data_IF_854377226437
#
_entry.id   IF_854377226437
#
_cell.length_a   1.000
_cell.length_b   1.000
_cell.length_c   1.000
_cell.angle_alpha   90.00
_cell.angle_beta   90.00
_cell.angle_gamma   90.00
#
_symmetry.space_group_name_H-M   'P 1'
#
loop_
_entity.id
_entity.type
_entity.pdbx_description
1 polymer ?
#
# COMPACT_ATOMS: atom_id res chain seq x y z
N UNK A 1 3.22 10.56 40.54
CA UNK A 1 2.89 11.56 39.50
C UNK A 1 3.40 11.27 38.59
N UNK A 2 3.39 9.94 37.76
CA UNK A 2 2.68 9.03 37.39
C UNK A 2 2.15 9.12 35.35
N UNK A 3 2.67 10.26 35.07
CA UNK A 3 2.00 10.35 33.74
C UNK A 3 2.84 9.69 32.47
N UNK A 4 4.42 9.37 32.81
CA UNK A 4 5.08 8.52 32.28
C UNK A 4 5.11 7.19 31.97
N UNK A 5 4.52 6.48 32.77
CA UNK A 5 4.10 5.26 32.06
C UNK A 5 4.13 4.70 31.02
N UNK A 6 5.23 3.68 30.89
CA UNK A 6 4.50 3.45 28.82
C UNK A 6 3.48 2.21 28.90
N UNK A 7 3.29 1.94 30.15
CA UNK A 7 1.83 1.10 30.32
C UNK A 7 0.80 2.02 30.01
N UNK A 8 0.58 3.18 29.86
CA UNK A 8 -0.73 4.07 29.47
C UNK A 8 -0.57 4.20 28.22
N UNK A 9 0.52 4.15 27.89
CA UNK A 9 0.38 4.39 25.98
C UNK A 9 -0.04 3.17 25.32
N UNK A 10 0.03 1.96 26.61
CA UNK A 10 -0.18 0.41 25.81
C UNK A 10 -1.76 0.29 25.68
N UNK A 11 -2.68 0.93 26.86
CA UNK A 11 -3.49 1.13 27.01
C UNK A 11 -4.40 1.76 25.83
N UNK A 12 -3.96 3.13 25.64
CA UNK A 12 -4.04 3.82 24.39
C UNK A 12 -4.20 3.29 23.11
N UNK A 13 -2.89 2.71 22.87
CA UNK A 13 -2.76 2.14 21.71
C UNK A 13 -4.04 0.66 20.95
N UNK A 14 -4.10 -0.20 22.51
CA UNK A 14 -5.08 -1.21 22.53
C UNK A 14 -6.41 -0.65 22.40
N UNK A 15 -7.02 0.79 22.90
CA UNK A 15 -8.17 0.86 22.82
C UNK A 15 -8.79 1.63 21.27
N UNK A 16 -7.54 2.41 20.65
CA UNK A 16 -7.28 2.73 18.75
C UNK A 16 -7.12 1.97 18.39
N UNK A 17 -6.70 0.57 18.29
CA UNK A 17 -6.90 -0.63 17.61
C UNK A 17 -8.33 -1.03 17.97
N UNK A 18 -8.88 -1.44 18.75
CA UNK A 18 -10.15 -1.82 19.04
C UNK A 18 -11.05 -1.38 18.00
N UNK A 19 -11.54 0.41 18.57
CA UNK A 19 -11.94 1.36 17.98
C UNK A 19 -11.94 1.55 15.99
N UNK A 20 -10.61 1.51 15.88
CA UNK A 20 -10.39 1.39 14.49
C UNK A 20 -9.97 0.31 13.55
N UNK A 21 -9.85 -0.81 14.44
CA UNK A 21 -9.64 -1.82 14.06
C UNK A 21 -7.76 -2.43 13.50
N UNK A 22 -7.61 -3.49 13.37
CA UNK A 22 -6.20 -3.59 13.26
C UNK A 22 -5.68 -3.44 11.22
N UNK A 23 -6.68 -3.33 10.79
CA UNK A 23 -6.64 -3.03 9.15
C UNK A 23 -6.37 -1.73 8.73
N UNK A 24 -6.66 -0.78 9.76
CA UNK A 24 -7.24 0.68 9.19
C UNK A 24 -5.99 1.53 9.78
N UNK A 25 -5.57 0.79 11.04
CA UNK A 25 -4.66 1.97 11.66
C UNK A 25 -3.12 1.88 10.96
N UNK A 26 -2.71 0.54 10.72
CA UNK A 26 -1.58 0.64 9.22
C UNK A 26 -1.93 1.38 8.39
N UNK A 27 -2.74 0.92 7.69
CA UNK A 27 -3.52 1.56 6.23
C UNK A 27 -3.02 3.25 6.22
N UNK A 28 -3.93 3.82 7.76
CA UNK A 28 -3.94 4.98 7.56
C UNK A 28 -2.78 5.57 7.85
N UNK A 29 -1.72 4.79 8.56
CA UNK A 29 -0.02 5.18 9.30
C UNK A 29 0.73 4.62 8.02
N UNK A 30 0.36 3.90 6.88
CA UNK A 30 1.24 3.92 5.54
C UNK A 30 0.45 4.77 4.53
N UNK A 31 -0.59 5.35 4.37
CA UNK A 31 -1.28 6.46 3.80
C UNK A 31 -0.56 7.97 4.16
N UNK A 32 -0.31 8.11 5.68
CA UNK A 32 0.05 9.10 5.99
C UNK A 32 1.70 9.31 6.37
N UNK A 33 2.24 8.06 6.36
CA UNK A 33 3.68 8.14 6.10
C UNK A 33 4.54 8.42 4.63
N UNK A 34 3.70 8.34 3.79
CA UNK A 34 3.95 8.76 2.47
C UNK A 34 4.05 10.14 2.00
N UNK A 35 2.66 10.65 2.40
CA UNK A 35 2.79 11.94 2.76
C UNK A 35 3.84 12.73 3.07
N UNK A 36 3.95 12.53 4.18
CA UNK A 36 4.83 12.92 5.46
C UNK A 36 5.77 12.95 5.33
N UNK A 37 6.68 11.95 4.12
CA UNK A 37 7.93 11.56 3.77
C UNK A 37 8.26 12.34 2.52
N UNK A 38 7.10 12.60 1.17
CA UNK A 38 7.47 13.69 0.75
C UNK A 38 7.44 15.15 1.42
N UNK A 39 6.85 15.22 2.24
CA UNK A 39 6.62 16.88 3.01
C UNK A 39 8.24 16.91 3.47
N UNK A 40 8.54 15.68 3.72
CA UNK A 40 10.05 16.06 4.60
C UNK A 40 10.98 16.10 3.53
N UNK A 41 10.94 15.33 2.87
CA UNK A 41 11.98 15.53 1.49
C UNK A 41 12.08 17.15 0.70
N UNK A 42 10.37 17.97 0.24
CA UNK A 42 10.65 19.35 -0.16
C UNK A 42 11.09 19.75 1.09
N UNK A 43 10.47 19.89 2.30
CA UNK A 43 11.41 20.27 3.72
C UNK A 43 13.00 20.44 4.01
N UNK A 44 13.63 19.31 4.02
CA UNK A 44 14.57 18.71 3.74
C UNK A 44 15.41 19.62 2.65
N UNK A 45 15.45 19.45 1.57
CA UNK A 45 16.09 19.98 0.57
C UNK A 45 15.76 21.73 0.36
N UNK A 46 14.53 22.11 1.09
CA UNK A 46 14.71 23.95 1.43
C UNK A 46 15.55 23.87 2.36
N UNK A 47 16.10 22.75 3.57
CA UNK A 47 16.93 23.21 4.26
C UNK A 47 18.43 22.63 4.28
N UNK A 48 18.27 22.21 2.85
CA UNK A 48 19.71 21.66 2.74
C UNK A 48 20.40 22.43 1.08
N UNK A 49 19.61 23.01 0.62
CA UNK A 49 20.34 24.41 -0.04
C UNK A 49 21.71 24.94 0.37
N UNK A 50 22.01 24.29 1.40
CA UNK A 50 23.30 24.53 1.56
C UNK A 50 24.13 23.31 1.79
N UNK A 51 23.50 21.97 2.03
CA UNK A 51 24.94 20.90 2.12
C UNK A 51 24.11 19.62 1.39
N UNK A 52 24.72 18.88 0.40
CA UNK A 52 24.57 17.47 0.05
C UNK A 52 24.43 16.57 0.70
N UNK A 53 23.49 15.42 1.04
CA UNK A 53 23.94 14.22 1.18
C UNK A 53 22.66 13.04 0.19
N UNK A 54 23.68 12.38 -0.27
CA UNK A 54 22.13 11.18 -0.71
C UNK A 54 22.13 10.09 0.02
N UNK A 55 21.40 9.34 0.21
CA UNK A 55 20.88 8.40 1.09
C UNK A 55 19.59 7.82 0.41
N UNK A 56 19.50 6.85 -0.11
CA UNK A 56 18.86 5.51 -0.07
C UNK A 56 17.07 5.44 -0.03
N UNK A 57 16.92 5.50 -1.50
CA UNK A 57 15.83 5.18 -1.60
C UNK A 57 15.47 3.61 -2.43
N UNK A 58 15.62 2.92 -1.22
CA UNK A 58 15.50 1.06 -0.70
C UNK A 58 14.65 0.83 0.26
N UNK A 59 13.45 0.85 0.25
CA UNK A 59 12.58 -0.08 1.22
C UNK A 59 10.93 -0.04 0.09
N UNK A 60 10.75 -1.15 -0.65
CA UNK A 60 10.19 -2.29 -0.52
C UNK A 60 9.00 -1.90 -0.34
N UNK A 61 8.44 -1.70 -1.72
CA UNK A 61 6.76 -2.44 -2.28
C UNK A 61 6.25 -3.70 -1.16
N UNK A 62 5.03 -3.69 -0.64
CA UNK A 62 4.36 -4.84 0.12
C UNK A 62 3.72 -5.59 -1.00
N UNK A 63 4.40 -6.53 -1.57
CA UNK A 63 3.81 -7.11 -2.27
C UNK A 63 2.54 -8.22 -1.52
N UNK A 64 1.38 -7.70 -2.04
CA UNK A 64 0.24 -8.75 -1.62
C UNK A 64 0.28 -10.04 -2.18
N UNK A 65 0.45 -11.25 -1.69
CA UNK A 65 0.41 -12.56 -2.07
C UNK A 65 -0.75 -13.23 -2.64
N UNK A 66 -1.22 -13.00 -3.99
CA UNK A 66 -2.28 -13.76 -4.59
C UNK A 66 -2.10 -13.96 -6.18
N UNK A 67 -1.01 -14.40 -6.30
CA UNK A 67 -1.18 -15.17 -7.63
C UNK A 67 -1.29 -16.31 -7.72
N UNK A 68 -2.75 -16.60 -8.26
CA UNK A 68 -3.47 -18.41 -7.79
C UNK A 68 -2.67 -18.13 -9.66
N UNK A 69 -1.42 -19.12 -10.14
CA UNK A 69 -1.52 -19.58 -11.56
C UNK A 69 -3.24 -20.52 -11.26
N UNK A 70 -3.92 -20.62 -11.57
CA UNK A 70 -4.92 -22.15 -12.16
C UNK A 70 -3.96 -22.20 -13.73
N UNK A 71 -3.38 -23.07 -14.19
CA UNK A 71 -3.51 -23.60 -15.54
C UNK A 71 -4.59 -24.37 -16.04
N UNK A 72 -5.73 -23.36 -16.41
CA UNK A 72 -6.65 -24.64 -17.10
C UNK A 72 -6.37 -24.54 -18.86
N UNK A 73 -5.78 -25.47 -19.13
CA UNK A 73 -5.53 -26.09 -20.43
C UNK A 73 -6.83 -26.11 -20.82
N UNK A 74 -7.61 -25.57 -21.60
CA UNK A 74 -8.77 -25.69 -22.34
C UNK A 74 -8.73 -24.63 -23.74
N UNK A 75 -8.03 -25.40 -24.68
CA UNK A 75 -8.43 -26.01 -26.25
C UNK A 75 -9.14 -25.59 -26.26
N UNK A 76 -10.26 -24.92 -27.21
CA UNK A 76 -9.50 -24.98 -28.58
C UNK A 76 -10.16 -23.46 -29.29
N UNK A 77 -9.59 -22.81 -30.30
CA UNK A 77 -10.11 -21.66 -31.55
C UNK A 77 -11.00 -22.06 -32.18
N UNK A 78 -12.54 -21.45 -31.86
CA UNK A 78 -13.40 -21.27 -33.10
C UNK A 78 -13.66 -20.17 -34.18
N UNK A 79 -12.29 -20.49 -35.08
CA UNK A 79 -12.82 -19.41 -36.50
C UNK A 79 -13.14 -20.58 -37.11
N UNK A 80 -14.62 -20.43 -37.66
CA UNK A 80 -14.76 -20.86 -38.32
C UNK A 80 -16.38 -20.35 -38.91
N UNK A 81 -16.25 -19.20 -39.84
CA UNK A 81 -17.53 -19.16 -40.74
C UNK A 81 -19.03 -19.85 -40.67
N UNK A 82 -20.08 -19.36 -40.84
CA UNK A 82 -21.57 -19.42 -41.79
C UNK A 82 -22.55 -19.12 -41.00
N UNK A 83 -23.06 -17.68 -41.80
CA UNK A 83 -24.19 -17.91 -41.82
C UNK A 83 -24.69 -16.23 -41.88
N UNK A 84 -23.90 -16.05 -43.01
CA UNK A 84 -24.27 -14.83 -44.07
C UNK A 84 -25.43 -15.81 -44.93
N UNK A 85 -26.76 -15.43 -44.72
CA UNK A 85 -27.97 -15.77 -45.12
C UNK A 85 -29.43 -15.63 -44.78
N UNK A 86 -29.79 -15.12 -44.52
CA UNK A 86 -31.40 -14.02 -44.00
C UNK A 86 -31.99 -12.91 -44.24
N UNK A 87 -31.45 -12.68 -45.73
CA UNK A 87 -32.17 -11.27 -46.55
C UNK A 87 -33.35 -12.11 -47.59
N UNK A 88 -34.88 -12.07 -46.85
CA UNK A 88 -35.86 -12.55 -47.78
C UNK A 88 -37.17 -12.25 -47.07
#
# INVERSE_FOLDING_TARGET
>A
MGFTSPWHWAIVAVVVIILFGSKKLPEAARGLGRSLRIFKSEVKEMQNDGKSDADTATAQQPTAPAQLPSPAPVVQPNSETQHDAKSA
#
